data_IF_967219208690
#
_entry.id   IF_967219208690
#
_cell.length_a   1.000
_cell.length_b   1.000
_cell.length_c   1.000
_cell.angle_alpha   90.00
_cell.angle_beta   90.00
_cell.angle_gamma   90.00
#
_symmetry.space_group_name_H-M   'P 1'
#
loop_
_entity.id
_entity.type
_entity.pdbx_description
1 polymer ?
#
# COMPACT_ATOMS: atom_id res chain seq x y z
N UNK A 1 9.69 12.82 21.45
CA UNK A 1 10.06 13.67 21.10
C UNK A 1 11.18 14.75 19.73
N UNK A 2 12.20 13.72 19.51
CA UNK A 2 13.17 14.34 19.06
C UNK A 2 13.19 14.38 17.42
N UNK A 3 12.41 14.39 16.42
CA UNK A 3 13.03 13.44 15.39
C UNK A 3 12.17 14.56 14.02
N UNK A 4 10.66 14.62 14.45
CA UNK A 4 10.39 16.00 13.85
C UNK A 4 10.95 17.45 14.08
N UNK A 5 12.01 17.66 14.92
CA UNK A 5 12.28 18.81 15.24
C UNK A 5 13.82 19.28 14.31
N UNK A 6 14.32 18.51 13.56
CA UNK A 6 15.47 18.35 12.68
C UNK A 6 14.87 18.71 11.59
N UNK A 7 13.92 18.38 10.94
CA UNK A 7 13.93 18.87 9.43
C UNK A 7 12.61 20.03 9.50
N UNK A 8 12.73 20.92 9.55
CA UNK A 8 11.54 22.12 9.76
C UNK A 8 11.02 21.97 8.33
N UNK A 9 10.21 21.25 8.11
CA UNK A 9 9.45 21.04 6.96
C UNK A 9 8.00 20.81 7.74
N UNK A 10 7.39 22.07 7.95
CA UNK A 10 5.51 22.29 7.95
C UNK A 10 4.92 21.87 6.80
N UNK A 11 4.27 20.64 6.99
CA UNK A 11 3.21 20.02 6.18
C UNK A 11 2.27 19.84 6.66
N UNK A 12 1.25 19.98 6.09
CA UNK A 12 -0.66 19.80 6.72
C UNK A 12 -0.98 18.58 6.55
N UNK A 13 -0.47 17.59 7.37
CA UNK A 13 -0.72 16.20 6.90
C UNK A 13 -0.91 15.43 7.77
N UNK A 14 -2.43 15.00 8.12
CA UNK A 14 -2.91 14.27 8.59
C UNK A 14 -2.46 12.71 8.44
N UNK A 15 -2.12 12.29 9.85
CA UNK A 15 -2.12 10.43 10.22
C UNK A 15 -3.83 9.75 9.33
N UNK A 16 -3.39 9.03 8.67
CA UNK A 16 -4.42 7.68 8.08
C UNK A 16 -5.01 6.84 9.56
N UNK A 17 -4.36 7.07 10.53
CA UNK A 17 -4.82 6.51 11.70
C UNK A 17 -6.47 6.00 11.57
N UNK A 18 -6.86 5.09 11.62
CA UNK A 18 -8.43 4.40 11.96
C UNK A 18 -8.36 3.15 11.84
N UNK A 19 -8.86 2.81 12.30
CA UNK A 19 -9.67 1.24 12.90
C UNK A 19 -10.15 0.73 11.17
N UNK A 20 -10.12 -0.43 11.02
CA UNK A 20 -10.70 -0.74 9.95
C UNK A 20 -11.55 -2.59 9.84
N UNK A 21 -12.12 -2.45 11.00
CA UNK A 21 -12.60 -3.72 11.01
C UNK A 21 -13.79 -3.89 10.51
N UNK A 22 -14.53 -2.21 9.95
CA UNK A 22 -16.01 -2.42 9.56
C UNK A 22 -15.61 -2.18 8.10
N UNK A 23 -14.19 -1.46 7.49
CA UNK A 23 -13.74 -1.96 5.92
C UNK A 23 -14.14 -3.70 5.73
N UNK A 24 -12.75 -4.54 6.59
CA UNK A 24 -12.78 -6.04 6.59
C UNK A 24 -14.50 -6.73 6.48
N UNK A 25 -15.28 -6.28 7.27
CA UNK A 25 -16.26 -7.22 7.46
C UNK A 25 -17.43 -6.41 6.19
N UNK A 26 -17.41 -5.35 5.66
CA UNK A 26 -17.97 -5.31 4.60
C UNK A 26 -17.20 -5.87 3.25
N UNK A 27 -15.78 -6.36 3.31
CA UNK A 27 -15.39 -6.81 2.02
C UNK A 27 -15.85 -8.36 2.00
N UNK A 28 -15.98 -9.12 3.47
CA UNK A 28 -15.77 -10.40 3.71
C UNK A 28 -17.53 -10.53 3.45
N UNK A 29 -18.78 -9.10 3.59
CA UNK A 29 -19.97 -9.97 3.09
C UNK A 29 -20.51 -9.65 1.94
N UNK A 30 -19.17 -9.63 0.85
CA UNK A 30 -19.67 -9.49 -0.70
C UNK A 30 -18.57 -10.48 -1.17
N UNK A 31 -17.43 -11.28 -0.47
CA UNK A 31 -16.78 -12.32 -1.05
C UNK A 31 -16.15 -13.18 -0.08
N UNK A 32 -15.99 -14.21 -0.55
CA UNK A 32 -15.73 -14.68 -0.08
C UNK A 32 -14.26 -15.83 -0.88
N UNK A 33 -13.81 -14.45 -1.48
CA UNK A 33 -12.43 -15.19 -2.53
C UNK A 33 -11.57 -14.06 -2.34
N UNK A 34 -11.36 -13.63 -0.90
CA UNK A 34 -10.36 -12.65 -0.34
C UNK A 34 -9.01 -13.74 -0.19
N UNK A 35 -8.17 -13.73 -0.99
CA UNK A 35 -6.97 -14.59 -0.55
C UNK A 35 -5.60 -14.25 0.69
N UNK A 36 -5.53 -12.91 1.01
CA UNK A 36 -4.45 -12.34 1.69
C UNK A 36 -5.10 -10.77 2.01
N UNK A 37 -5.03 -10.39 3.64
CA UNK A 37 -4.78 -8.95 4.15
C UNK A 37 -4.13 -8.85 5.14
N UNK A 38 -3.55 -7.69 4.90
CA UNK A 38 -2.81 -7.46 5.71
C UNK A 38 -2.37 -5.99 5.72
N UNK A 39 -2.26 -5.62 7.29
CA UNK A 39 -2.38 -3.87 6.97
C UNK A 39 -0.93 -3.20 6.56
N UNK A 40 -0.62 -2.13 6.15
CA UNK A 40 0.59 -1.59 6.00
C UNK A 40 1.33 -0.42 6.88
N UNK A 41 1.72 -1.30 7.95
CA UNK A 41 2.49 -0.30 9.12
C UNK A 41 3.84 -0.57 8.58
N UNK A 42 4.59 -1.21 9.33
CA UNK A 42 6.40 -0.87 9.39
C UNK A 42 6.44 -1.44 8.49
N UNK A 43 7.27 -0.79 7.02
CA UNK A 43 7.89 -0.87 5.81
C UNK A 43 6.69 -0.50 4.62
N UNK A 44 5.30 -0.01 4.87
CA UNK A 44 4.82 0.22 4.36
C UNK A 44 4.03 -0.81 3.26
N UNK A 45 3.38 -0.21 2.50
CA UNK A 45 2.57 -1.39 1.23
C UNK A 45 4.07 -2.13 0.87
N UNK A 46 4.75 -1.47 -0.17
CA UNK A 46 6.05 -2.24 -0.16
C UNK A 46 6.67 -3.55 0.63
N UNK A 47 6.55 -3.49 1.94
CA UNK A 47 7.58 -4.73 2.71
C UNK A 47 5.98 -5.50 2.32
N UNK A 48 4.10 -5.10 2.69
CA UNK A 48 3.49 -6.13 2.64
C UNK A 48 2.94 -6.95 1.24
N UNK A 49 3.55 -6.07 0.28
CA UNK A 49 3.24 -6.77 -1.36
C UNK A 49 4.63 -7.71 -1.18
N UNK A 50 5.89 -7.63 -0.83
CA UNK A 50 6.73 -8.46 -0.94
C UNK A 50 6.67 -9.02 0.12
N UNK A 51 6.07 -9.80 0.88
CA UNK A 51 6.19 -10.54 1.96
C UNK A 51 4.37 -11.34 1.23
N UNK A 52 3.76 -11.02 0.63
CA UNK A 52 2.98 -11.60 0.30
C UNK A 52 3.75 -12.63 -1.22
N UNK A 53 4.39 -11.95 -1.89
CA UNK A 53 4.66 -12.32 -2.99
C UNK A 53 5.63 -13.65 -2.82
N UNK A 54 6.64 -13.32 -1.75
CA UNK A 54 7.41 -14.31 -1.14
C UNK A 54 6.51 -15.56 -0.48
N UNK A 55 5.71 -15.07 0.49
CA UNK A 55 4.89 -16.37 1.12
C UNK A 55 3.80 -17.10 0.20
N UNK A 56 4.05 -16.74 -0.97
CA UNK A 56 2.80 -17.32 -2.22
C UNK A 56 3.25 -17.96 -3.45
N UNK A 57 4.84 -17.10 -3.26
CA UNK A 57 5.90 -18.07 -4.50
C UNK A 57 4.77 -17.14 -5.66
N UNK A 58 4.92 -15.65 -5.80
CA UNK A 58 3.92 -15.28 -7.01
C UNK A 58 5.09 -14.19 -7.20
N UNK A 59 4.26 -13.78 -8.20
CA UNK A 59 4.73 -12.14 -9.21
C UNK A 59 3.89 -11.21 -8.93
N UNK A 60 4.09 -9.99 -8.31
CA UNK A 60 3.08 -9.44 -8.32
C UNK A 60 3.52 -8.07 -9.11
N UNK A 61 2.74 -7.60 -10.43
CA UNK A 61 3.04 -6.69 -10.87
C UNK A 61 1.85 -5.38 -10.32
N UNK A 62 2.28 -3.67 -9.92
CA UNK A 62 1.83 -3.04 -9.57
C UNK A 62 1.97 -1.78 -10.90
N UNK A 63 1.25 -0.62 -10.74
CA UNK A 63 0.32 0.11 -11.28
C UNK A 63 1.01 1.53 -10.97
N UNK A 64 2.01 2.60 -11.40
CA UNK A 64 2.42 3.50 -10.99
C UNK A 64 1.33 4.96 -10.74
N UNK A 65 0.97 4.70 -11.98
CA UNK A 65 -0.36 5.55 -11.84
C UNK A 65 -1.69 5.57 -11.02
N UNK A 66 -1.58 3.92 -10.93
CA UNK A 66 -2.51 3.85 -9.94
C UNK A 66 -2.56 3.88 -8.05
N UNK A 67 -1.36 4.38 -7.91
CA UNK A 67 -1.13 4.36 -6.62
C UNK A 67 -2.06 5.81 -5.78
N UNK A 68 -2.72 5.28 -5.18
CA UNK A 68 -3.31 6.61 -4.69
C UNK A 68 -2.62 7.42 -3.40
N UNK A 69 -1.49 8.10 -3.76
CA UNK A 69 -0.68 8.91 -2.99
C UNK A 69 -0.78 10.46 -2.94
N UNK A 70 -1.56 10.96 -1.72
CA UNK A 70 -1.63 12.12 -1.71
C UNK A 70 -0.74 13.10 -2.22
N UNK A 71 -1.10 14.82 -2.33
CA UNK A 71 0.10 15.30 -2.85
C UNK A 71 0.94 15.96 -2.03
N UNK A 72 0.24 16.22 -0.68
CA UNK A 72 1.21 16.52 0.14
C UNK A 72 2.33 15.02 0.87
N UNK A 73 1.67 14.38 0.58
CA UNK A 73 2.83 12.89 1.01
C UNK A 73 3.80 13.12 0.06
N UNK A 74 3.45 12.95 -1.28
CA UNK A 74 4.25 13.42 -2.56
C UNK A 74 5.31 14.15 -2.18
N UNK A 75 5.08 15.51 -1.85
CA UNK A 75 6.01 16.94 -2.18
C UNK A 75 7.12 16.40 -1.03
N UNK A 76 6.32 15.56 0.10
CA UNK A 76 7.21 15.40 1.69
C UNK A 76 8.25 14.35 1.01
N UNK A 77 7.84 13.33 0.69
CA UNK A 77 8.53 12.55 -0.07
C UNK A 77 9.52 12.59 -1.11
N UNK A 78 9.44 13.45 -1.69
CA UNK A 78 10.40 13.77 -2.66
C UNK A 78 11.58 14.61 -1.89
N UNK A 79 10.77 15.84 -1.45
CA UNK A 79 11.88 16.78 -0.59
C UNK A 79 12.99 15.87 0.27
N UNK A 80 12.50 14.64 1.15
CA UNK A 80 13.52 13.75 1.64
C UNK A 80 13.82 12.50 1.40
N UNK A 81 13.78 12.89 -0.16
CA UNK A 81 14.74 11.52 -1.17
C UNK A 81 14.08 10.34 -0.19
N UNK A 82 12.42 10.25 0.05
CA UNK A 82 11.85 9.08 0.26
C UNK A 82 10.76 8.49 -0.23
N UNK A 83 11.21 7.01 -0.16
CA UNK A 83 10.12 6.47 -1.55
C UNK A 83 8.15 6.33 -0.56
N UNK A 84 7.43 6.80 -0.97
CA UNK A 84 6.16 6.37 -0.16
C UNK A 84 5.61 5.36 -0.12
N UNK A 85 5.82 4.06 -1.08
CA UNK A 85 5.87 2.53 -0.72
C UNK A 85 6.09 2.10 0.79
N UNK A 86 7.19 2.91 1.19
CA UNK A 86 7.99 2.24 2.31
C UNK A 86 7.69 2.87 3.41
N UNK A 87 6.58 4.34 3.81
CA UNK A 87 5.69 4.81 4.45
C UNK A 87 5.22 4.14 5.43
N UNK A 88 5.05 4.01 6.82
CA UNK A 88 4.05 3.41 7.49
C UNK A 88 3.18 4.02 7.52
N UNK A 89 1.64 3.29 7.72
CA UNK A 89 0.04 3.46 7.49
C UNK A 89 -0.33 2.65 8.56
N UNK A 90 -1.40 3.87 9.23
CA UNK A 90 -2.04 3.23 10.40
C UNK A 90 -3.48 2.87 10.33
N UNK A 91 -3.96 3.25 8.95
CA UNK A 91 -5.24 3.10 8.48
C UNK A 91 -5.60 2.38 7.05
N UNK A 92 -4.14 1.73 6.71
CA UNK A 92 -4.52 1.58 5.37
C UNK A 92 -4.26 0.02 5.02
N UNK A 93 -5.01 -0.87 4.42
CA UNK A 93 -4.53 -2.51 4.22
C UNK A 93 -4.22 -2.75 3.32
N UNK A 94 -3.57 -3.77 2.87
CA UNK A 94 -3.08 -4.41 1.07
C UNK A 94 -4.30 -6.03 1.15
N UNK A 95 -4.92 -5.63 0.30
CA UNK A 95 -5.93 -7.23 0.04
C UNK A 95 -5.29 -7.83 -1.55
N UNK A 96 -4.78 -8.92 -1.38
CA UNK A 96 -5.11 -10.00 -2.52
C UNK A 96 -6.37 -10.49 -2.85
N UNK A 97 -7.17 -10.66 -4.10
CA UNK A 97 -8.98 -11.21 -4.21
C UNK A 97 -8.43 -11.48 -5.78
N UNK A 98 -9.82 -13.03 -5.52
CA UNK A 98 -9.78 -13.24 -7.33
C UNK A 98 -10.20 -12.27 -7.85
N UNK A 99 -9.55 -12.23 -9.41
CA UNK A 99 -10.00 -11.24 -10.16
C UNK A 99 -11.65 -10.94 -10.54
N UNK A 100 -12.10 -12.46 -10.83
CA UNK A 100 -13.67 -11.92 -10.79
C UNK A 100 -14.65 -11.41 -10.25
N UNK A 101 -13.92 -10.91 -8.61
CA UNK A 101 -14.60 -10.61 -7.01
C UNK A 101 -13.76 -9.21 -7.01
N UNK A 102 -13.22 -8.32 -7.83
CA UNK A 102 -12.13 -7.55 -7.68
C UNK A 102 -12.90 -6.35 -7.59
N UNK A 103 -13.68 -6.15 -8.43
CA UNK A 103 -15.07 -4.68 -8.58
C UNK A 103 -15.96 -5.10 -7.86
N UNK A 104 -16.25 -5.90 -7.58
CA UNK A 104 -17.44 -6.08 -6.32
C UNK A 104 -16.53 -6.04 -5.00
N UNK A 105 -15.81 -6.61 -4.63
CA UNK A 105 -15.07 -5.77 -3.55
C UNK A 105 -14.58 -4.16 -3.38
N UNK A 106 -13.79 -3.72 -4.29
CA UNK A 106 -13.48 -2.86 -4.62
C UNK A 106 -15.02 -1.53 -4.37
N UNK A 107 -16.26 -1.91 -5.27
CA UNK A 107 -17.35 -1.46 -4.80
C UNK A 107 -17.63 -1.63 -3.52
N UNK A 108 -17.44 -2.41 -2.61
CA UNK A 108 -17.94 -2.91 -1.31
C UNK A 108 -16.94 -2.01 -0.15
N UNK A 109 -15.75 -1.72 -0.89
CA UNK A 109 -14.98 -0.89 0.23
C UNK A 109 -15.34 0.52 -0.43
N UNK A 110 -15.49 0.89 -0.97
CA UNK A 110 -15.78 2.33 -1.34
C UNK A 110 -17.24 2.97 -0.88
N UNK A 111 -17.96 2.22 0.19
CA UNK A 111 -18.97 2.32 0.55
C UNK A 111 -19.03 2.79 2.47
N UNK A 112 -17.46 2.34 2.77
CA UNK A 112 -16.90 2.54 3.80
C UNK A 112 -16.39 4.02 4.29
N UNK A 113 -16.31 5.11 5.30
CA UNK A 113 -15.16 5.93 5.27
C UNK A 113 -14.21 5.74 5.16
N UNK A 114 -13.54 4.55 5.74
CA UNK A 114 -11.99 4.07 6.12
C UNK A 114 -11.96 3.56 4.59
N UNK A 115 -12.52 3.26 3.57
CA UNK A 115 -12.39 2.53 2.37
C UNK A 115 -12.72 3.97 0.90
N UNK A 116 -13.00 4.91 1.14
CA UNK A 116 -13.54 6.05 0.06
C UNK A 116 -12.44 5.84 -0.82
N UNK A 117 -11.00 5.89 -0.73
CA UNK A 117 -9.83 5.72 -1.78
C UNK A 117 -9.42 4.48 -2.12
N UNK A 118 -10.09 2.95 -1.85
CA UNK A 118 -9.59 2.24 -2.46
C UNK A 118 -9.24 2.31 -3.85
N UNK A 119 -8.28 1.34 -4.01
CA UNK A 119 -8.00 1.24 -5.64
C UNK A 119 -7.68 -0.15 -5.89
N UNK A 120 -7.57 -0.66 -7.43
CA UNK A 120 -6.69 -1.88 -7.39
C UNK A 120 -5.71 -1.66 -7.89
N UNK A 121 -4.41 -1.31 -7.55
CA UNK A 121 -3.29 -0.89 -7.81
C UNK A 121 -2.11 -2.25 -8.69
N UNK A 122 -2.76 -3.13 -8.86
CA UNK A 122 -1.64 -3.90 -9.49
C UNK A 122 -2.64 -5.74 -9.88
N UNK A 123 -2.02 -6.45 -9.90
CA UNK A 123 -2.40 -7.81 -10.31
C UNK A 123 -1.04 -8.91 -9.89
N UNK A 124 -1.76 -10.12 -9.25
CA UNK A 124 -0.88 -11.25 -9.64
C UNK A 124 -0.70 -11.94 -10.95
N UNK A 125 0.60 -12.27 -11.34
CA UNK A 125 1.13 -12.28 -13.04
C UNK A 125 2.11 -12.88 -13.05
N UNK A 126 2.09 -13.63 -14.52
CA UNK A 126 3.42 -14.82 -14.71
C UNK A 126 4.59 -13.82 -14.90
N UNK A 127 5.31 -14.26 -13.79
CA UNK A 127 6.63 -14.20 -13.64
C UNK A 127 7.99 -14.39 -12.79
N UNK A 128 8.82 -13.51 -12.14
CA UNK A 128 9.62 -14.35 -11.27
C UNK A 128 9.39 -14.39 -9.80
N UNK A 129 9.13 -15.79 -9.48
CA UNK A 129 7.91 -15.96 -8.08
C UNK A 129 8.72 -14.93 -7.15
N UNK A 130 8.57 -14.81 -5.74
CA UNK A 130 8.51 -13.76 -5.01
C UNK A 130 9.31 -12.28 -5.29
N UNK A 131 8.53 -12.09 -6.53
CA UNK A 131 9.42 -10.47 -7.28
C UNK A 131 8.24 -9.66 -7.20
N UNK A 132 8.46 -8.32 -6.64
CA UNK A 132 7.62 -7.19 -6.78
C UNK A 132 7.72 -6.42 -7.87
N UNK A 133 7.11 -5.94 -8.91
CA UNK A 133 7.32 -4.56 -10.32
C UNK A 133 6.18 -3.48 -10.29
N UNK A 134 6.93 -2.93 -9.88
CA UNK A 134 6.13 -1.69 -10.91
C UNK A 134 6.54 -1.13 -11.63
N UNK A 135 5.00 -0.63 -12.42
CA UNK A 135 5.07 -0.63 -13.96
C UNK A 135 5.21 1.30 -13.79
N UNK A 136 6.16 1.71 -14.70
CA UNK A 136 5.95 3.03 -14.26
C UNK A 136 5.24 3.83 -15.66
N UNK A 137 4.99 5.05 -15.11
CA UNK A 137 4.42 5.93 -16.53
C UNK A 137 5.23 6.04 -17.85
N UNK A 138 5.79 5.73 -17.49
CA UNK A 138 6.61 5.84 -18.98
C UNK A 138 7.25 4.08 -19.81
N UNK A 139 6.48 2.90 -19.10
CA UNK A 139 6.40 1.77 -19.68
C UNK A 139 7.99 0.94 -19.48
N UNK A 140 8.93 1.73 -18.40
CA UNK A 140 10.15 0.55 -17.93
C UNK A 140 9.09 -0.13 -16.44
N UNK A 141 9.82 -1.02 -15.95
CA UNK A 141 9.98 -1.65 -14.95
C UNK A 141 10.96 -1.51 -13.72
N UNK A 142 10.46 -1.24 -12.39
CA UNK A 142 10.91 -1.16 -11.20
C UNK A 142 10.66 -1.98 -10.35
N UNK A 143 11.59 -3.09 -9.93
CA UNK A 143 12.04 -3.90 -8.97
C UNK A 143 11.27 -3.26 -7.34
N UNK A 144 10.71 -3.83 -6.81
CA UNK A 144 10.29 -2.90 -5.45
C UNK A 144 11.10 -4.49 -4.55
N UNK A 145 12.25 -3.94 -3.89
CA UNK A 145 12.54 -4.90 -2.75
C UNK A 145 12.21 -4.73 -1.29
N UNK A 146 12.11 -5.15 -0.69
CA UNK A 146 11.82 -5.22 0.86
C UNK A 146 12.76 -3.89 1.58
N UNK A 147 11.89 -3.44 2.21
CA UNK A 147 12.85 -2.58 2.93
C UNK A 147 13.84 -2.73 4.04
N UNK A 148 14.87 -2.51 3.87
CA UNK A 148 16.20 -2.94 4.66
C UNK A 148 16.17 -1.93 6.01
N UNK A 149 16.03 -2.06 6.83
CA UNK A 149 15.92 -1.38 7.96
C UNK A 149 14.60 -0.77 8.22
N UNK A 150 14.67 0.67 8.87
CA UNK A 150 13.54 1.79 8.93
C UNK A 150 14.07 2.92 8.28
N UNK A 151 13.11 3.85 7.72
CA UNK A 151 13.08 4.78 7.12
C UNK A 151 13.37 6.11 8.20
N UNK A 152 12.58 5.75 9.43
CA UNK A 152 12.04 6.99 10.32
C UNK A 152 11.84 6.20 11.42
N UNK A 153 13.13 6.55 12.51
CA UNK A 153 13.07 5.97 13.91
C UNK A 153 11.29 6.60 14.46
N UNK A 154 10.88 5.48 15.36
CA UNK A 154 9.93 5.81 16.06
C UNK A 154 8.44 6.35 15.10
N UNK A 155 8.30 5.42 14.04
CA UNK A 155 7.39 6.28 13.23
C UNK A 155 5.89 5.81 13.48
N UNK A 156 6.11 4.58 14.34
CA UNK A 156 4.65 3.94 14.89
C UNK A 156 5.33 3.75 16.14
#
# INVERSE_FOLDING_TARGET
>A
MQSRAELAISADIDSDCQVLNHLVEKMLSVSNNIHSLRDATRGGVATVLNEIAIDSNVFISIQEDTLPIRVPTRGVCEILGLDPLYLANEGTLVCVVKAEDADLVLKAMKQTKEGENACIIGEVADGPEGVVALNTLFGGNKIIDKLIGDQLPRIC
#
